data_IF_013794806408
#
_entry.id   IF_013794806408
#
_cell.length_a   1.000
_cell.length_b   1.000
_cell.length_c   1.000
_cell.angle_alpha   90.00
_cell.angle_beta   90.00
_cell.angle_gamma   90.00
#
_symmetry.space_group_name_H-M   'P 1'
#
loop_
_entity.id
_entity.type
_entity.pdbx_description
1 polymer ?
#
# COMPACT_ATOMS: atom_id res chain seq x y z
N UNK A 1 16.59 -26.68 25.25
CA UNK A 1 15.71 -25.79 24.71
C UNK A 1 16.39 -24.42 25.42
N UNK A 2 17.41 -23.91 24.11
CA UNK A 2 17.84 -22.51 23.73
C UNK A 2 16.64 -21.89 23.42
N UNK A 3 15.91 -20.70 24.26
CA UNK A 3 15.37 -19.55 23.76
C UNK A 3 16.09 -19.05 22.58
N UNK A 4 15.52 -19.61 21.22
CA UNK A 4 16.06 -18.33 20.46
C UNK A 4 15.67 -16.94 20.91
N UNK A 5 16.52 -15.92 20.17
CA UNK A 5 16.53 -14.64 21.08
C UNK A 5 15.25 -13.78 20.39
N UNK A 6 14.40 -13.56 21.02
CA UNK A 6 13.12 -13.09 20.75
C UNK A 6 13.69 -11.58 20.31
N UNK A 7 13.70 -11.38 18.87
CA UNK A 7 13.95 -10.10 18.43
C UNK A 7 13.09 -8.64 19.27
N UNK A 8 13.74 -8.63 20.50
CA UNK A 8 12.77 -7.22 21.02
C UNK A 8 12.62 -5.72 19.58
N UNK A 9 11.14 -5.72 19.21
CA UNK A 9 11.04 -4.70 18.50
C UNK A 9 12.07 -3.04 19.17
N UNK A 10 13.05 -3.16 18.26
CA UNK A 10 14.15 -2.40 18.58
C UNK A 10 13.56 -0.44 17.55
N UNK A 11 12.93 0.33 17.46
CA UNK A 11 12.42 1.34 16.09
C UNK A 11 14.12 2.07 15.81
N UNK A 12 14.93 1.62 16.50
CA UNK A 12 16.04 2.10 15.80
C UNK A 12 17.11 1.15 14.63
N UNK A 13 16.55 -0.07 15.01
CA UNK A 13 16.70 -0.76 14.11
C UNK A 13 16.28 -0.40 12.62
N UNK A 14 14.98 0.09 12.14
CA UNK A 14 13.77 0.18 11.91
C UNK A 14 14.67 1.06 10.27
N UNK A 15 14.56 0.85 9.27
CA UNK A 15 14.81 1.87 8.06
C UNK A 15 13.49 2.29 7.63
N UNK A 16 13.36 3.59 8.14
CA UNK A 16 11.93 4.63 8.33
C UNK A 16 12.05 5.23 7.25
N UNK A 17 12.99 4.64 5.48
CA UNK A 17 12.67 5.05 3.99
C UNK A 17 11.27 5.32 3.91
N UNK A 18 10.44 6.24 2.92
CA UNK A 18 9.19 6.53 2.15
C UNK A 18 9.43 5.02 0.83
N UNK A 19 9.08 4.16 1.07
CA UNK A 19 8.90 3.05 0.81
C UNK A 19 7.69 3.19 -0.53
N UNK A 20 6.55 3.89 -0.26
CA UNK A 20 5.53 4.12 -0.76
C UNK A 20 4.90 5.21 -0.63
N UNK A 21 4.47 6.00 -1.85
CA UNK A 21 4.34 7.78 -1.63
C UNK A 21 2.93 7.60 -2.57
N UNK A 22 2.08 7.65 -2.33
CA UNK A 22 0.61 8.40 -2.58
C UNK A 22 1.02 10.05 -3.05
N UNK A 23 0.89 10.29 -4.64
CA UNK A 23 0.94 11.68 -4.87
C UNK A 23 -0.34 11.90 -5.46
N UNK A 24 -1.19 12.59 -5.12
CA UNK A 24 -2.47 13.27 -5.89
C UNK A 24 -1.46 14.60 -6.40
N UNK A 25 -2.05 14.46 -7.93
CA UNK A 25 -1.23 15.81 -8.55
C UNK A 25 -2.03 16.56 -9.15
N UNK A 26 -3.91 16.51 -9.11
CA UNK A 26 -4.37 17.32 -9.32
C UNK A 26 -5.67 17.16 -8.41
N UNK A 27 -6.80 18.16 -7.60
CA UNK A 27 -7.95 18.15 -7.16
C UNK A 27 -9.03 18.10 -8.26
N UNK A 28 -8.70 18.57 -9.71
CA UNK A 28 -9.71 18.06 -10.69
C UNK A 28 -10.28 16.64 -10.76
N UNK A 29 -11.53 16.47 -11.01
CA UNK A 29 -12.05 14.98 -11.32
C UNK A 29 -12.97 15.50 -12.22
N UNK A 30 -13.41 14.68 -13.12
CA UNK A 30 -14.53 14.03 -13.83
C UNK A 30 -15.40 12.75 -13.13
N UNK A 31 -14.94 13.15 -11.78
CA UNK A 31 -16.37 11.88 -11.03
C UNK A 31 -16.85 12.60 -10.02
N UNK A 32 -18.16 12.65 -9.22
CA UNK A 32 -18.08 13.04 -7.98
C UNK A 32 -18.62 12.26 -7.10
N UNK A 33 -17.42 11.33 -6.33
CA UNK A 33 -17.89 9.84 -5.92
C UNK A 33 -18.11 10.80 -4.60
N UNK A 34 -18.96 10.20 -3.76
CA UNK A 34 -19.74 10.47 -2.57
C UNK A 34 -18.46 10.01 -0.91
N UNK A 35 -17.69 9.49 -1.14
CA UNK A 35 -16.53 8.83 -0.30
C UNK A 35 -15.16 9.38 -0.56
N UNK A 36 -15.20 10.61 -1.83
CA UNK A 36 -13.88 11.22 -1.64
C UNK A 36 -13.29 11.93 -0.24
N UNK A 37 -12.53 11.55 -0.18
CA UNK A 37 -11.57 11.87 0.66
C UNK A 37 -10.40 13.10 0.44
N UNK A 38 -10.32 13.20 -0.92
CA UNK A 38 -9.62 14.30 -1.34
C UNK A 38 -10.75 15.55 -1.79
N UNK A 39 -11.72 14.93 -1.37
CA UNK A 39 -12.60 16.31 -1.96
C UNK A 39 -12.35 17.17 -3.25
N UNK A 40 -12.30 16.05 -4.33
CA UNK A 40 -11.86 16.35 -5.38
C UNK A 40 -12.88 17.43 -6.05
N UNK A 41 -12.18 18.25 -6.92
CA UNK A 41 -13.78 18.70 -8.00
C UNK A 41 -14.43 18.82 -9.14
N UNK A 42 -15.62 18.18 -8.62
CA UNK A 42 -16.09 17.64 -9.98
C UNK A 42 -16.08 18.43 -11.15
N UNK A 43 -15.55 18.18 -12.29
CA UNK A 43 -15.14 19.42 -13.77
C UNK A 43 -14.75 20.61 -13.19
N UNK A 44 -13.88 20.42 -11.92
CA UNK A 44 -12.84 22.24 -11.45
C UNK A 44 -11.83 22.25 -12.80
N UNK A 45 -11.82 23.43 -13.03
CA UNK A 45 -10.92 23.91 -13.72
C UNK A 45 -9.40 23.83 -13.03
N UNK A 46 -8.66 24.44 -14.04
CA UNK A 46 -6.78 24.18 -13.85
C UNK A 46 -6.83 25.73 -12.55
N UNK A 47 -6.03 24.74 -11.51
CA UNK A 47 -5.07 25.09 -10.54
C UNK A 47 -4.26 25.98 -11.04
N UNK A 48 -4.06 26.92 -10.25
CA UNK A 48 -2.91 28.18 -9.93
C UNK A 48 -1.66 27.50 -8.81
N UNK A 49 -2.48 26.71 -8.25
CA UNK A 49 -1.65 26.68 -6.37
C UNK A 49 -1.07 25.47 -6.68
N UNK A 50 -1.63 24.50 -7.89
CA UNK A 50 -1.15 22.83 -7.84
C UNK A 50 0.31 22.98 -8.33
N UNK A 51 1.44 21.76 -8.20
CA UNK A 51 2.62 21.87 -8.69
C UNK A 51 2.66 21.73 -9.81
N UNK A 52 3.34 22.64 -10.37
CA UNK A 52 3.42 22.83 -11.83
C UNK A 52 4.45 21.40 -12.51
N UNK A 53 4.80 21.47 -13.45
CA UNK A 53 5.76 20.12 -14.24
C UNK A 53 7.35 19.58 -13.82
N UNK A 54 7.69 20.94 -13.75
CA UNK A 54 8.93 21.24 -12.84
C UNK A 54 9.05 21.11 -11.29
N UNK A 55 7.97 21.70 -11.08
CA UNK A 55 7.92 21.39 -9.59
C UNK A 55 7.71 19.64 -9.22
N UNK A 56 7.04 19.19 -9.82
CA UNK A 56 6.76 17.98 -9.89
C UNK A 56 8.24 17.05 -10.06
N UNK A 57 8.78 17.73 -11.07
CA UNK A 57 10.31 17.18 -11.36
C UNK A 57 11.25 17.07 -10.07
N UNK A 58 10.99 18.19 -9.31
CA UNK A 58 11.98 18.77 -7.91
C UNK A 58 11.44 17.69 -7.26
N UNK A 59 10.16 17.49 -6.98
CA UNK A 59 9.60 16.76 -5.85
C UNK A 59 9.96 15.24 -5.97
N UNK A 60 10.51 14.85 -7.13
CA UNK A 60 10.51 13.41 -7.77
C UNK A 60 11.91 13.03 -7.19
N UNK A 61 13.02 14.39 -7.31
CA UNK A 61 14.46 14.19 -7.19
C UNK A 61 14.44 14.28 -5.65
N UNK A 62 13.95 14.71 -4.99
CA UNK A 62 13.76 14.75 -3.39
C UNK A 62 13.69 13.62 -2.98
N UNK A 63 12.63 12.73 -3.58
CA UNK A 63 12.26 11.52 -3.12
C UNK A 63 13.35 10.54 -3.33
N UNK A 64 13.88 10.44 -4.89
CA UNK A 64 14.83 10.15 -5.02
C UNK A 64 16.18 10.27 -3.99
N UNK A 65 16.14 11.10 -3.73
CA UNK A 65 17.59 11.14 -2.46
C UNK A 65 17.03 10.33 -1.13
N UNK A 66 15.76 9.87 -0.45
CA UNK A 66 15.55 9.47 0.50
C UNK A 66 15.95 8.20 -0.08
N UNK A 67 14.69 7.58 -0.59
CA UNK A 67 14.52 6.07 -1.60
C UNK A 67 14.85 5.91 -3.02
N UNK A 68 15.39 5.61 -3.64
CA UNK A 68 15.33 5.70 -5.09
C UNK A 68 15.14 4.75 -5.85
N UNK A 69 14.43 3.88 -4.81
CA UNK A 69 13.70 2.67 -5.27
C UNK A 69 12.11 2.63 -4.69
N UNK A 70 11.35 4.41 -4.32
CA UNK A 70 10.28 3.61 -3.99
C UNK A 70 9.01 3.91 -5.02
N UNK A 71 8.56 3.18 -4.16
CA UNK A 71 6.35 2.80 -5.13
C UNK A 71 6.11 4.09 -5.00
N UNK A 72 5.88 4.58 -6.52
CA UNK A 72 5.37 5.84 -6.16
C UNK A 72 3.92 5.67 -7.28
N UNK A 73 2.49 5.86 -6.42
CA UNK A 73 1.21 5.95 -6.58
C UNK A 73 0.89 7.73 -7.25
N UNK A 74 1.02 7.73 -8.70
CA UNK A 74 0.47 8.72 -8.80
C UNK A 74 -1.01 8.82 -9.56
N UNK A 75 -2.02 9.58 -8.36
CA UNK A 75 -3.25 9.82 -8.80
C UNK A 75 -3.73 11.10 -8.46
N UNK A 76 -4.96 10.96 -7.96
CA UNK A 76 -5.63 12.83 -7.46
C UNK A 76 -6.66 12.63 -7.60
N UNK A 77 -7.93 14.12 -7.87
CA UNK A 77 -9.08 13.55 -8.64
C UNK A 77 -9.32 12.47 -10.05
N UNK A 78 -8.71 12.88 -11.17
CA UNK A 78 -8.19 12.22 -11.68
C UNK A 78 -7.13 12.26 -12.42
N UNK A 79 -5.79 11.48 -12.84
CA UNK A 79 -4.89 12.11 -13.23
C UNK A 79 -4.28 12.28 -14.82
N UNK A 80 -5.54 11.38 -15.53
CA UNK A 80 -5.80 11.52 -17.07
C UNK A 80 -5.96 13.06 -17.35
N UNK A 81 -6.34 14.34 -16.39
CA UNK A 81 -7.27 15.39 -16.59
C UNK A 81 -5.55 16.22 -16.40
N UNK A 82 -4.60 15.50 -16.05
CA UNK A 82 -3.37 16.60 -16.13
C UNK A 82 -2.81 16.52 -18.28
N UNK A 83 -2.21 17.31 -18.36
CA UNK A 83 -1.90 17.23 -19.45
C UNK A 83 -0.81 16.97 -19.83
N UNK A 84 0.29 16.93 -18.58
CA UNK A 84 1.92 16.68 -18.13
C UNK A 84 1.91 15.19 -17.50
N UNK A 85 0.84 14.39 -17.73
CA UNK A 85 1.06 13.38 -16.57
C UNK A 85 2.09 12.31 -17.67
N UNK A 86 1.81 12.23 -18.80
CA UNK A 86 2.92 11.47 -19.06
C UNK A 86 4.18 11.28 -18.97
N UNK A 87 4.85 12.86 -19.28
CA UNK A 87 5.90 13.49 -18.98
C UNK A 87 6.27 13.30 -17.13
N UNK A 88 5.39 13.55 -16.18
CA UNK A 88 5.69 13.28 -14.64
C UNK A 88 6.12 11.93 -14.69
N UNK A 89 4.96 10.74 -15.59
CA UNK A 89 5.43 9.79 -15.18
C UNK A 89 6.91 9.02 -15.72
N UNK A 90 7.12 9.43 -16.75
CA UNK A 90 8.54 8.86 -17.55
C UNK A 90 9.52 9.13 -16.86
N UNK A 91 9.34 10.47 -16.55
CA UNK A 91 10.43 11.17 -15.61
C UNK A 91 11.00 10.47 -14.35
N UNK A 92 9.45 10.24 -13.58
CA UNK A 92 10.02 9.32 -12.12
C UNK A 92 10.22 7.54 -12.84
N UNK A 93 9.71 7.51 -13.64
CA UNK A 93 10.38 5.94 -14.44
C UNK A 93 11.50 5.82 -14.57
N UNK A 94 12.26 6.54 -15.48
CA UNK A 94 13.87 7.07 -15.34
C UNK A 94 14.79 7.09 -14.71
N UNK A 95 14.20 7.78 -13.37
CA UNK A 95 14.65 7.38 -11.86
C UNK A 95 14.73 6.40 -11.51
N UNK A 96 14.17 5.42 -11.87
CA UNK A 96 13.93 3.48 -11.69
C UNK A 96 12.86 3.47 -10.45
N UNK A 97 11.99 4.86 -10.26
CA UNK A 97 10.51 4.56 -9.23
C UNK A 97 9.84 3.32 -9.80
N UNK A 98 9.21 2.47 -9.17
CA UNK A 98 7.93 1.91 -9.61
C UNK A 98 6.77 2.64 -9.48
N UNK A 99 6.33 3.14 -10.77
CA UNK A 99 5.47 4.17 -10.84
C UNK A 99 4.23 3.59 -11.28
N UNK A 100 2.97 3.52 -10.39
CA UNK A 100 1.62 3.07 -10.58
C UNK A 100 0.50 3.93 -10.78
N UNK A 101 0.04 4.40 -12.01
CA UNK A 101 -1.17 5.27 -12.05
C UNK A 101 -2.59 5.02 -11.38
N UNK A 102 -2.67 5.46 -10.42
CA UNK A 102 -4.56 5.29 -9.73
C UNK A 102 -5.24 6.26 -10.25
N UNK A 103 -6.34 5.51 -11.14
CA UNK A 103 -7.49 6.32 -11.92
C UNK A 103 -8.49 5.72 -11.91
N UNK A 104 -9.67 6.72 -12.24
CA UNK A 104 -11.43 6.01 -12.13
C UNK A 104 -11.33 5.14 -13.42
N UNK A 105 -10.58 4.98 -14.72
CA UNK A 105 -10.69 4.01 -15.33
C UNK A 105 -11.60 4.75 -16.86
N UNK A 106 -12.17 5.46 -16.43
CA UNK A 106 -13.41 6.05 -16.93
C UNK A 106 -12.54 7.18 -18.70
N UNK A 107 -11.30 7.51 -18.09
CA UNK A 107 -10.80 7.87 -19.27
C UNK A 107 -9.71 7.22 -19.84
N UNK A 108 -9.66 5.94 -19.79
CA UNK A 108 -8.77 4.87 -20.63
C UNK A 108 -9.57 4.91 -21.96
N UNK A 109 -9.02 5.06 -22.70
CA UNK A 109 -9.23 4.44 -23.73
C UNK A 109 -7.88 4.26 -24.50
N UNK A 110 -7.75 3.50 -26.05
CA UNK A 110 -6.50 2.90 -26.57
C UNK A 110 -4.97 3.94 -26.17
N UNK A 111 -5.15 5.43 -27.04
CA UNK A 111 -4.05 6.44 -26.74
C UNK A 111 -3.75 6.97 -25.51
N UNK A 112 -4.41 6.75 -24.71
CA UNK A 112 -4.27 6.88 -23.70
C UNK A 112 -3.42 5.51 -22.70
N UNK A 113 -3.90 4.54 -22.96
CA UNK A 113 -2.93 3.26 -22.18
C UNK A 113 -1.93 3.17 -22.97
N UNK A 114 -1.58 3.66 -24.52
CA UNK A 114 -0.44 3.62 -25.16
C UNK A 114 0.84 4.59 -24.73
N UNK A 115 0.06 5.59 -23.86
CA UNK A 115 0.86 6.54 -23.55
C UNK A 115 1.14 6.39 -22.17
N UNK A 116 0.48 5.42 -21.47
CA UNK A 116 1.04 5.35 -20.38
C UNK A 116 1.20 4.09 -19.96
N UNK A 117 1.53 2.87 -21.43
CA UNK A 117 2.82 1.80 -21.45
C UNK A 117 4.24 2.91 -21.70
N UNK A 118 3.98 3.82 -22.90
CA UNK A 118 5.21 4.34 -23.04
C UNK A 118 5.79 5.31 -22.13
N UNK A 119 5.08 5.28 -21.44
CA UNK A 119 6.28 6.51 -20.26
C UNK A 119 6.40 5.47 -19.25
N UNK A 120 6.37 4.63 -18.93
CA UNK A 120 6.92 3.65 -18.09
C UNK A 120 6.51 3.02 -16.97
N UNK A 121 4.73 3.34 -16.94
CA UNK A 121 4.26 2.84 -15.80
C UNK A 121 4.49 1.30 -15.59
N UNK A 122 4.39 0.95 -14.52
CA UNK A 122 4.43 0.17 -14.25
C UNK A 122 2.93 -1.35 -14.24
N UNK A 123 1.74 -0.11 -13.96
CA UNK A 123 0.73 -0.88 -14.13
C UNK A 123 -0.37 0.24 -13.38
N UNK A 124 -1.47 -0.02 -13.54
CA UNK A 124 -2.77 1.32 -13.64
C UNK A 124 -4.10 0.37 -12.42
N UNK A 125 -4.14 1.22 -11.45
CA UNK A 125 -5.41 0.76 -10.53
C UNK A 125 -6.27 1.28 -10.95
N UNK A 126 -7.66 0.39 -11.07
CA UNK A 126 -8.88 0.84 -11.49
C UNK A 126 -10.10 0.77 -10.44
N UNK A 127 -10.70 1.70 -10.39
CA UNK A 127 -11.45 1.48 -8.98
C UNK A 127 -13.05 0.93 -9.24
N UNK A 128 -13.46 0.03 -8.79
CA UNK A 128 -14.62 -1.18 -9.19
C UNK A 128 -15.38 -1.23 -7.60
N UNK A 129 -16.36 -0.61 -7.25
CA UNK A 129 -16.95 -0.46 -5.94
C UNK A 129 -18.21 -1.68 -5.79
N UNK A 130 -18.95 -1.72 -7.05
CA UNK A 130 -19.58 -2.98 -7.14
C UNK A 130 -19.71 -3.49 -8.42
N UNK A 131 -20.10 -4.96 -8.44
CA UNK A 131 -20.44 -5.50 -9.82
C UNK A 131 -22.09 -4.84 -10.29
N UNK A 132 -22.40 -4.23 -9.38
CA UNK A 132 -23.90 -3.59 -9.58
C UNK A 132 -23.71 -2.62 -10.15
N UNK A 133 -24.15 -2.09 -11.93
CA UNK A 133 -23.86 -0.93 -12.52
C UNK A 133 -24.73 0.63 -11.67
N UNK A 134 -25.51 0.39 -11.40
CA UNK A 134 -26.72 1.14 -10.85
C UNK A 134 -25.38 1.62 -9.46
N UNK A 135 -25.42 0.82 -8.46
CA UNK A 135 -24.72 0.78 -7.25
C UNK A 135 -23.21 1.31 -7.07
N UNK A 136 -22.65 1.19 -8.25
CA UNK A 136 -21.21 1.77 -8.60
C UNK A 136 -21.36 3.17 -9.44
N UNK A 137 -22.55 3.24 -10.14
CA UNK A 137 -22.66 4.93 -10.69
C UNK A 137 -23.16 5.32 -9.81
N UNK A 138 -24.26 4.97 -8.85
CA UNK A 138 -24.39 5.88 -8.11
C UNK A 138 -23.50 6.60 -7.05
N UNK A 139 -22.51 5.68 -6.59
CA UNK A 139 -21.57 5.97 -5.25
C UNK A 139 -20.27 6.53 -5.91
N UNK A 140 -20.40 6.75 -7.14
CA UNK A 140 -18.85 7.35 -8.29
C UNK A 140 -19.65 8.67 -8.61
N UNK A 141 -21.21 9.19 -8.34
CA UNK A 141 -21.81 10.24 -8.76
C UNK A 141 -21.75 10.40 -10.32
N UNK A 142 -21.78 9.59 -11.28
CA UNK A 142 -21.83 9.90 -12.42
C UNK A 142 -22.19 8.61 -13.42
N UNK A 143 -23.20 8.93 -14.17
CA UNK A 143 -23.78 7.79 -15.02
C UNK A 143 -22.85 7.17 -16.02
N UNK A 144 -22.98 5.81 -16.32
CA UNK A 144 -21.99 4.98 -17.10
C UNK A 144 -20.38 5.02 -16.22
N UNK A 145 -20.24 5.49 -15.20
CA UNK A 145 -18.42 5.12 -15.36
C UNK A 145 -18.45 3.45 -14.87
N UNK A 146 -19.35 3.11 -14.11
CA UNK A 146 -19.05 1.60 -14.10
C UNK A 146 -18.55 0.86 -15.91
N UNK A 147 -19.55 1.42 -16.69
CA UNK A 147 -19.53 0.75 -18.17
C UNK A 147 -17.68 1.40 -18.56
N UNK A 148 -17.50 2.78 -18.66
CA UNK A 148 -15.97 3.07 -18.94
C UNK A 148 -15.10 2.60 -18.27
N UNK A 149 -15.17 1.77 -17.24
CA UNK A 149 -14.31 1.63 -16.27
C UNK A 149 -13.81 -0.07 -16.27
N UNK A 150 -15.30 -0.72 -17.05
CA UNK A 150 -14.97 -2.03 -17.60
C UNK A 150 -14.59 -2.17 -18.86
N UNK A 151 -14.66 -1.38 -19.77
CA UNK A 151 -13.82 -0.95 -21.35
C UNK A 151 -12.62 -1.11 -21.18
N UNK A 152 -12.27 -0.28 -19.81
CA UNK A 152 -10.96 0.05 -19.18
C UNK A 152 -10.14 -1.42 -19.33
N UNK A 153 -10.77 -2.23 -19.09
CA UNK A 153 -10.35 -3.23 -18.61
C UNK A 153 -9.53 -3.98 -19.87
N UNK A 154 -10.60 -4.08 -20.77
CA UNK A 154 -10.32 -4.99 -22.44
C UNK A 154 -9.43 -4.41 -22.31
N UNK A 155 -8.96 -2.55 -22.62
CA UNK A 155 -8.07 -1.74 -23.66
C UNK A 155 -6.67 -1.93 -23.22
N UNK A 156 -6.67 -1.76 -21.29
CA UNK A 156 -5.33 -1.97 -20.80
C UNK A 156 -5.02 -3.52 -21.20
N UNK A 157 -5.73 -4.87 -21.40
CA UNK A 157 -5.58 -6.38 -21.77
C UNK A 157 -5.08 -6.42 -23.15
N UNK A 158 -5.50 -5.43 -24.04
CA UNK A 158 -5.41 -5.45 -25.71
C UNK A 158 -4.10 -4.76 -25.89
N UNK A 159 -3.59 -3.86 -25.23
CA UNK A 159 -2.32 -3.23 -24.63
C UNK A 159 -0.81 -3.61 -24.35
N UNK A 160 -1.38 -4.44 -22.89
CA UNK A 160 -0.50 -5.10 -22.63
C UNK A 160 0.54 -4.76 -21.58
N UNK A 161 -1.17 -3.50 -20.63
CA UNK A 161 -0.29 -3.12 -19.37
C UNK A 161 -1.33 -3.78 -18.32
N UNK A 162 -0.30 -4.20 -17.16
CA UNK A 162 -0.51 -4.61 -16.09
C UNK A 162 -1.46 -3.63 -15.37
N UNK A 163 -2.76 -4.68 -14.74
CA UNK A 163 -3.40 -3.63 -14.05
C UNK A 163 -4.27 -4.09 -12.69
N UNK A 164 -4.78 -3.21 -12.08
CA UNK A 164 -5.39 -3.95 -10.31
C UNK A 164 -6.40 -3.05 -10.17
N UNK A 165 -7.54 -3.93 -9.46
CA UNK A 165 -8.94 -3.77 -9.25
C UNK A 165 -8.54 -2.89 -7.88
N UNK A 166 -9.41 -1.85 -8.03
CA UNK A 166 -9.28 -1.22 -6.72
C UNK A 166 -11.14 -1.49 -6.08
N UNK A 167 -11.29 -1.78 -4.94
CA UNK A 167 -12.85 -1.39 -4.29
C UNK A 167 -12.64 -0.51 -2.62
N UNK A 168 -13.36 0.04 -2.73
CA UNK A 168 -13.45 0.81 -1.30
C UNK A 168 -15.29 0.38 -0.64
N UNK A 169 -14.78 -0.05 0.68
CA UNK A 169 -15.57 -0.82 0.79
C UNK A 169 -16.92 -0.32 2.36
N UNK A 170 -17.45 0.02 2.00
CA UNK A 170 -18.83 0.32 3.08
C UNK A 170 -20.00 -1.01 3.31
N UNK A 171 -20.64 -0.05 4.45
CA UNK A 171 -22.09 -1.10 4.45
C UNK A 171 -23.23 -1.65 3.15
N UNK A 172 -22.78 -0.78 2.24
CA UNK A 172 -23.40 -0.97 0.99
C UNK A 172 -22.47 -2.03 0.12
N UNK A 173 -21.67 -2.61 0.34
CA UNK A 173 -20.92 -3.14 -0.90
C UNK A 173 -19.94 -4.68 -0.13
N UNK A 174 -19.82 -4.50 1.44
CA UNK A 174 -18.92 -5.10 1.99
C UNK A 174 -19.52 -7.07 1.26
N UNK A 175 -20.46 -7.06 1.15
CA UNK A 175 -21.18 -8.31 0.79
C UNK A 175 -20.38 -8.84 -0.80
N UNK A 176 -20.41 -8.24 -1.45
CA UNK A 176 -20.08 -8.05 -2.81
C UNK A 176 -18.67 -8.59 -2.87
N UNK A 177 -17.90 -8.45 -1.76
CA UNK A 177 -16.31 -8.29 -2.15
C UNK A 177 -15.58 -9.84 -2.82
N UNK A 178 -16.72 -10.83 -2.39
CA UNK A 178 -16.17 -12.39 -3.17
C UNK A 178 -16.44 -11.94 -4.63
N UNK A 179 -17.96 -11.36 -5.02
CA UNK A 179 -17.92 -11.38 -6.85
C UNK A 179 -17.12 -10.40 -7.23
N UNK A 180 -16.76 -8.96 -6.39
CA UNK A 180 -15.62 -8.45 -7.24
C UNK A 180 -13.72 -8.90 -7.46
N UNK A 181 -13.89 -9.91 -6.52
CA UNK A 181 -12.45 -10.89 -6.51
C UNK A 181 -12.17 -11.48 -7.76
N UNK A 182 -13.39 -12.69 -7.22
CA UNK A 182 -14.27 -13.32 -8.51
C UNK A 182 -13.82 -12.80 -9.93
N UNK A 183 -14.55 -11.90 -10.36
CA UNK A 183 -14.56 -10.61 -11.23
C UNK A 183 -12.70 -10.07 -12.05
N UNK A 184 -11.71 -10.13 -10.62
CA UNK A 184 -10.50 -9.61 -10.55
C UNK A 184 -9.83 -10.50 -11.07
N UNK A 185 -10.26 -11.70 -10.95
CA UNK A 185 -9.34 -12.73 -11.48
C UNK A 185 -9.79 -12.98 -12.73
N UNK A 186 -10.88 -13.08 -12.90
CA UNK A 186 -11.42 -13.56 -14.42
C UNK A 186 -10.86 -12.60 -15.72
N UNK A 187 -10.38 -11.28 -15.20
CA UNK A 187 -10.32 -10.46 -16.33
C UNK A 187 -8.97 -10.29 -16.29
N UNK A 188 -7.94 -11.14 -15.51
CA UNK A 188 -6.63 -11.43 -15.48
C UNK A 188 -6.07 -9.98 -14.93
N UNK A 189 -6.35 -9.39 -13.60
CA UNK A 189 -5.74 -8.51 -12.88
C UNK A 189 -4.19 -9.14 -12.07
N UNK A 190 -3.80 -8.44 -11.81
CA UNK A 190 -2.18 -8.74 -10.72
C UNK A 190 -2.79 -8.64 -9.20
N UNK A 191 -3.51 -7.86 -9.02
CA UNK A 191 -4.08 -7.69 -7.56
C UNK A 191 -5.41 -7.09 -7.41
N UNK A 192 -5.91 -7.46 -6.33
CA UNK A 192 -7.35 -6.87 -5.80
C UNK A 192 -6.65 -6.38 -4.20
N UNK A 193 -7.37 -4.95 -4.30
CA UNK A 193 -7.34 -4.17 -3.29
C UNK A 193 -8.54 -4.14 -2.68
N UNK A 194 -8.56 -3.96 -1.25
CA UNK A 194 -10.04 -3.60 -0.49
C UNK A 194 -9.54 -2.50 0.78
N UNK A 195 -9.71 -1.51 0.14
CA UNK A 195 -9.92 -0.33 1.00
C UNK A 195 -11.22 0.32 1.88
N UNK A 196 -10.70 0.27 3.11
CA UNK A 196 -11.53 0.64 4.12
C UNK A 196 -11.35 1.71 4.72
N UNK A 197 -12.30 2.36 4.30
CA UNK A 197 -12.88 3.85 4.38
C UNK A 197 -12.34 4.44 5.58
N UNK A 198 -11.76 5.72 5.69
CA UNK A 198 -11.39 6.42 6.82
C UNK A 198 -12.29 7.78 6.27
N UNK A 199 -13.29 8.48 6.95
CA UNK A 199 -14.49 9.24 7.05
C UNK A 199 -13.57 10.53 7.07
N UNK A 200 -13.41 11.42 6.34
CA UNK A 200 -12.42 12.39 5.96
C UNK A 200 -12.62 12.86 4.39
N UNK A 201 -12.98 14.16 4.23
CA UNK A 201 -13.11 14.62 3.06
C UNK A 201 -14.52 14.40 3.03
N UNK A 202 -15.34 14.60 1.91
CA UNK A 202 -16.88 14.35 1.58
C UNK A 202 -17.20 13.00 2.24
N UNK A 203 -16.60 12.38 2.67
CA UNK A 203 -16.72 10.84 3.32
C UNK A 203 -17.24 11.07 4.30
N UNK A 204 -16.68 12.15 5.13
CA UNK A 204 -17.48 12.28 6.28
C UNK A 204 -19.01 11.58 6.59
N UNK A 205 -19.00 11.03 7.60
CA UNK A 205 -20.83 10.86 7.73
C UNK A 205 -21.19 10.00 6.87
N UNK A 206 -21.32 9.58 5.75
CA UNK A 206 -22.10 9.50 4.45
C UNK A 206 -21.50 7.29 4.17
N UNK A 207 -20.04 7.26 5.07
CA UNK A 207 -19.68 6.01 4.09
C UNK A 207 -19.43 4.65 5.27
N UNK A 208 -19.80 4.84 6.13
CA UNK A 208 -19.09 4.13 7.35
C UNK A 208 -19.45 2.82 7.21
N UNK A 209 -18.66 1.93 8.00
CA UNK A 209 -19.66 0.18 7.96
C UNK A 209 -19.03 0.42 9.32
N UNK A 210 -20.36 -0.36 9.92
CA UNK A 210 -20.44 -0.73 11.36
C UNK A 210 -18.99 -2.17 11.75
N UNK A 211 -18.90 -2.14 12.95
CA UNK A 211 -17.72 -2.77 13.32
C UNK A 211 -18.07 -4.08 13.35
N UNK A 212 -19.16 -4.62 13.23
CA UNK A 212 -19.52 -6.13 12.68
C UNK A 212 -19.40 -6.42 11.37
N UNK A 213 -20.02 -5.72 10.50
CA UNK A 213 -19.36 -5.37 9.50
C UNK A 213 -18.33 -5.29 9.16
N UNK A 214 -17.60 -4.65 9.13
CA UNK A 214 -16.21 -4.06 9.20
C UNK A 214 -15.44 -6.10 9.11
N UNK A 215 -15.70 -6.38 10.26
CA UNK A 215 -14.92 -7.56 10.79
C UNK A 215 -15.54 -8.62 9.74
N UNK A 216 -16.58 -9.01 9.67
CA UNK A 216 -17.16 -9.50 8.67
C UNK A 216 -16.30 -9.46 7.43
N UNK A 217 -16.22 -8.17 7.08
CA UNK A 217 -15.26 -7.80 5.61
C UNK A 217 -13.98 -8.52 5.76
N UNK A 218 -13.40 -8.14 6.88
CA UNK A 218 -11.91 -9.13 7.07
C UNK A 218 -12.06 -10.00 6.95
N UNK A 219 -13.40 -10.92 7.25
CA UNK A 219 -13.19 -12.57 7.14
C UNK A 219 -13.64 -12.98 5.77
N UNK A 220 -14.41 -12.35 5.18
CA UNK A 220 -14.67 -12.46 3.16
C UNK A 220 -13.18 -12.18 2.84
N UNK A 221 -12.39 -11.43 3.33
CA UNK A 221 -11.33 -10.67 2.16
C UNK A 221 -10.15 -12.30 2.69
N UNK A 222 -10.41 -12.33 4.02
CA UNK A 222 -9.12 -13.52 4.47
C UNK A 222 -9.50 -15.16 3.10
N UNK A 223 -10.88 -15.24 3.25
CA UNK A 223 -11.23 -16.54 2.59
C UNK A 223 -10.98 -16.82 1.43
N UNK A 224 -10.95 -15.06 0.83
CA UNK A 224 -11.18 -14.86 -0.72
C UNK A 224 -9.16 -14.51 -1.07
N UNK A 225 -8.80 -14.44 -0.23
CA UNK A 225 -6.96 -14.40 -0.03
C UNK A 225 -6.64 -15.85 0.39
N UNK A 226 -7.33 -16.97 0.56
CA UNK A 226 -7.03 -18.50 0.76
C UNK A 226 -7.49 -18.86 -0.43
N UNK A 227 -8.84 -18.87 -1.44
CA UNK A 227 -9.53 -19.43 -2.39
C UNK A 227 -8.41 -18.77 -3.60
N UNK A 228 -7.93 -17.76 -3.84
CA UNK A 228 -7.00 -17.25 -4.93
C UNK A 228 -5.34 -17.44 -4.32
N UNK A 229 -4.77 -18.00 -3.01
CA UNK A 229 -3.53 -18.25 -3.02
C UNK A 229 -2.59 -18.35 -4.49
N UNK A 230 -1.93 -17.99 -4.89
CA UNK A 230 -0.57 -18.15 -5.64
C UNK A 230 -1.08 -17.83 -6.97
N UNK A 231 -2.19 -17.44 -7.82
CA UNK A 231 -3.53 -16.45 -8.72
C UNK A 231 -3.22 -15.49 -8.82
N UNK A 232 -3.70 -14.61 -7.35
CA UNK A 232 -4.57 -13.77 -6.75
C UNK A 232 -3.76 -12.74 -5.99
N UNK A 233 -2.75 -11.94 -6.12
CA UNK A 233 -2.45 -10.80 -5.00
C UNK A 233 -3.98 -9.93 -4.17
N UNK A 234 -4.14 -10.58 -3.01
CA UNK A 234 -5.43 -9.60 -2.46
C UNK A 234 -4.80 -8.92 -1.14
N UNK A 235 -4.71 -7.62 -1.03
CA UNK A 235 -4.06 -7.42 0.09
C UNK A 235 -5.44 -5.99 0.85
N UNK A 236 -5.23 -6.05 2.01
CA UNK A 236 -6.17 -5.12 2.95
C UNK A 236 -5.63 -3.36 2.80
N UNK A 237 -5.97 -2.60 2.82
CA UNK A 237 -5.87 -1.23 3.29
C UNK A 237 -6.33 -0.44 3.85
N UNK A 238 -5.58 0.08 4.48
CA UNK A 238 -6.33 1.23 6.13
C UNK A 238 -7.27 -0.16 6.71
N UNK A 239 -6.92 -0.94 6.89
CA UNK A 239 -7.58 -2.10 8.02
C UNK A 239 -6.29 -2.98 8.56
N UNK A 240 -5.06 -2.51 8.92
CA UNK A 240 -4.21 -2.92 10.03
C UNK A 240 -4.72 -3.96 10.52
N UNK A 241 -5.98 -4.39 10.94
CA UNK A 241 -6.36 -5.36 11.87
C UNK A 241 -6.54 -6.68 10.92
N UNK A 242 -6.57 -6.39 9.45
CA UNK A 242 -6.96 -7.51 8.60
C UNK A 242 -5.40 -9.07 9.30
N UNK A 243 -3.99 -8.37 9.54
CA UNK A 243 -3.14 -9.15 10.28
C UNK A 243 -3.60 -9.98 11.05
N UNK A 244 -4.28 -9.27 12.60
CA UNK A 244 -5.05 -10.10 13.30
C UNK A 244 -5.99 -11.61 12.81
N UNK A 245 -7.06 -10.90 11.70
CA UNK A 245 -7.64 -11.85 11.61
C UNK A 245 -6.58 -13.21 10.73
N UNK A 246 -5.86 -12.92 9.41
CA UNK A 246 -4.74 -13.83 9.24
C UNK A 246 -4.01 -14.76 10.48
N UNK A 247 -3.60 -13.96 11.24
CA UNK A 247 -2.95 -14.78 12.53
C UNK A 247 -4.29 -15.91 13.30
N UNK A 248 -5.07 -15.32 13.79
CA UNK A 248 -6.21 -16.28 14.32
C UNK A 248 -6.26 -17.57 13.23
N UNK A 249 -6.46 -17.41 12.02
CA UNK A 249 -6.36 -18.51 11.33
C UNK A 249 -5.39 -18.87 10.64
N UNK A 250 -4.25 -18.95 10.25
CA UNK A 250 -2.98 -19.24 10.49
C UNK A 250 -1.68 -18.32 10.75
N UNK A 251 -1.80 -18.74 12.08
CA UNK A 251 -0.34 -17.88 12.99
C UNK A 251 0.95 -17.82 12.39
N UNK A 252 1.11 -19.02 11.19
CA UNK A 252 2.82 -19.21 10.14
C UNK A 252 1.96 -18.60 8.71
N UNK A 253 0.99 -17.82 8.99
CA UNK A 253 0.68 -17.14 7.12
C UNK A 253 1.63 -16.43 7.02
N UNK A 254 2.23 -16.62 5.82
CA UNK A 254 3.01 -15.45 5.18
C UNK A 254 2.31 -14.01 4.67
N UNK A 255 0.77 -13.88 5.23
CA UNK A 255 0.15 -12.95 5.04
C UNK A 255 0.42 -12.06 6.26
N UNK A 256 0.54 -12.56 7.25
CA UNK A 256 0.84 -11.48 9.29
C UNK A 256 2.04 -10.73 8.63
N UNK A 257 3.17 -10.84 7.46
CA UNK A 257 3.75 -10.16 7.12
C UNK A 257 3.70 -8.75 7.25
N UNK A 258 4.34 -7.64 8.17
CA UNK A 258 3.73 -6.35 8.11
C UNK A 258 5.07 -5.38 8.09
N UNK A 259 4.77 -4.26 7.89
CA UNK A 259 5.88 -3.01 8.57
C UNK A 259 5.74 -3.08 9.77
N UNK A 260 7.03 -2.65 10.48
CA UNK A 260 7.59 -2.58 11.64
C UNK A 260 6.71 -1.23 12.43
N UNK A 261 5.57 -2.42 13.25
CA UNK A 261 4.55 -1.21 14.19
C UNK A 261 3.27 -0.95 13.66
N UNK A 262 3.04 -2.05 12.30
CA UNK A 262 1.71 -1.61 11.46
C UNK A 262 1.11 -1.32 10.72
N UNK A 263 0.51 0.07 10.97
CA UNK A 263 -0.12 0.98 10.16
C UNK A 263 1.22 1.91 9.84
N UNK A 264 1.36 1.64 7.96
CA UNK A 264 2.24 2.44 7.27
C UNK A 264 2.68 3.68 7.01
N UNK A 265 1.66 4.56 8.12
CA UNK A 265 1.57 5.91 8.22
C UNK A 265 2.97 6.86 8.76
N UNK A 266 3.67 7.41 8.00
CA UNK A 266 4.96 7.92 8.64
C UNK A 266 5.95 7.19 8.79
N UNK A 267 5.72 5.69 8.94
CA UNK A 267 6.90 4.90 8.64
C UNK A 267 7.36 4.30 7.36
N UNK A 268 6.65 4.25 6.42
CA UNK A 268 7.02 3.66 5.03
C UNK A 268 6.41 3.89 4.11
N UNK A 269 5.24 5.46 4.42
CA UNK A 269 4.00 5.66 3.86
C UNK A 269 3.69 7.15 4.21
N UNK A 270 3.47 7.67 3.14
CA UNK A 270 3.49 9.41 3.23
C UNK A 270 2.37 9.43 1.94
N UNK A 271 2.11 10.49 1.94
CA UNK A 271 1.11 11.18 0.87
C UNK A 271 1.46 12.94 0.05
N UNK A 272 1.57 13.12 -0.35
CA UNK A 272 1.79 14.78 -1.21
C UNK A 272 0.35 14.63 -1.94
N UNK A 273 0.49 16.22 -1.28
CA UNK A 273 -1.17 16.93 -2.09
C UNK A 273 -0.69 17.49 -3.30
N UNK A 274 -2.11 17.92 -4.27
CA UNK A 274 -1.52 18.73 -5.45
C UNK A 274 -0.49 20.21 -5.06
N UNK A 275 -0.93 20.50 -4.12
CA UNK A 275 -0.36 21.87 -3.60
C UNK A 275 1.25 21.71 -3.40
N UNK A 276 1.46 20.28 -3.07
CA UNK A 276 2.80 19.87 -2.80
C UNK A 276 2.79 19.58 -1.55
N UNK A 277 1.94 19.39 0.05
CA UNK A 277 2.28 19.39 0.91
C UNK A 277 2.04 17.64 0.89
N UNK A 278 2.96 17.56 1.74
CA UNK A 278 3.39 16.39 2.59
C UNK A 278 2.67 16.07 4.47
N UNK A 279 1.85 15.04 4.05
CA UNK A 279 1.32 14.65 5.33
C UNK A 279 1.71 12.55 5.12
N UNK A 280 1.10 12.38 6.25
CA UNK A 280 1.41 11.08 6.50
C UNK A 280 0.49 9.88 6.26
N UNK A 281 -0.13 9.91 5.79
CA UNK A 281 -1.43 9.12 4.92
C UNK A 281 -2.42 10.09 4.22
N UNK A 282 -2.51 9.49 2.97
CA UNK A 282 -4.20 10.18 2.55
C UNK A 282 -5.17 11.01 3.18
N UNK A 283 -5.47 9.79 4.95
CA UNK A 283 -6.27 10.24 5.75
C UNK A 283 -5.69 11.07 6.68
N UNK A 284 -4.93 11.83 6.72
CA UNK A 284 -4.36 12.64 7.37
C UNK A 284 -4.29 14.02 6.66
N UNK A 285 -5.42 14.54 7.13
CA UNK A 285 -4.87 16.22 6.28
C UNK A 285 -4.10 17.40 7.00
N UNK A 286 -3.36 16.87 8.01
CA UNK A 286 -2.53 18.12 9.00
C UNK A 286 -1.22 17.71 7.61
N UNK A 287 -0.66 18.73 7.39
CA UNK A 287 0.53 18.93 6.52
C UNK A 287 1.58 19.21 7.73
N UNK A 288 2.87 18.57 7.22
CA UNK A 288 3.94 18.47 8.13
C UNK A 288 4.55 19.56 7.02
N UNK A 289 4.71 19.55 6.32
CA UNK A 289 5.34 20.78 5.41
C UNK A 289 5.09 20.70 3.59
N UNK A 290 5.44 21.70 2.80
CA UNK A 290 5.44 21.60 2.00
C UNK A 290 7.12 21.88 1.25
N UNK A 291 6.30 20.81 -0.11
CA UNK A 291 7.45 20.73 -0.89
C UNK A 291 8.29 21.52 -1.71
N UNK A 292 7.62 22.82 -1.89
CA UNK A 292 7.87 23.96 -2.57
C UNK A 292 9.24 24.66 -1.56
N UNK A 293 9.25 24.53 -0.61
CA UNK A 293 9.93 25.28 0.57
C UNK A 293 11.06 24.61 1.62
N UNK A 294 10.38 23.22 1.44
CA UNK A 294 10.80 22.63 2.46
C UNK A 294 11.89 20.73 1.44
N UNK A 295 12.94 20.47 2.37
CA UNK A 295 13.20 19.24 1.73
C UNK A 295 12.58 18.41 2.19
N UNK A 296 12.08 16.95 0.94
CA UNK A 296 11.56 16.07 1.60
C UNK A 296 12.20 14.80 2.67
N UNK A 297 13.19 15.10 2.80
CA UNK A 297 14.38 14.17 3.05
C UNK A 297 14.14 15.00 5.05
N UNK A 298 14.24 16.07 5.44
CA UNK A 298 13.97 17.39 6.00
C UNK A 298 12.26 16.33 6.85
N UNK A 299 11.41 16.82 6.61
CA UNK A 299 10.54 16.63 6.64
C UNK A 299 10.07 15.37 6.87
N UNK A 300 10.49 13.81 5.97
CA UNK A 300 10.27 12.74 6.37
C UNK A 300 10.71 12.42 7.65
N UNK A 301 11.91 12.74 8.20
CA UNK A 301 12.98 12.63 8.79
C UNK A 301 13.03 13.25 10.37
N UNK A 302 12.40 14.54 10.40
CA UNK A 302 12.53 15.12 11.28
C UNK A 302 11.11 16.14 12.03
N UNK A 303 10.08 16.00 11.27
CA UNK A 303 8.77 16.74 11.62
C UNK A 303 8.18 16.17 12.39
N UNK A 304 7.53 17.27 13.39
CA UNK A 304 7.17 15.91 14.91
C UNK A 304 6.31 15.33 14.82
N UNK A 305 5.37 15.39 13.64
CA UNK A 305 3.90 14.47 13.21
C UNK A 305 4.46 12.84 12.98
N UNK A 306 5.83 13.10 12.13
CA UNK A 306 6.58 11.64 11.58
C UNK A 306 6.91 11.34 12.48
N UNK A 307 7.70 11.73 13.52
CA UNK A 307 8.31 11.28 14.52
C UNK A 307 7.51 10.74 15.54
N UNK A 308 6.51 11.34 16.04
CA UNK A 308 5.62 10.81 16.69
C UNK A 308 4.77 9.65 16.43
N UNK A 309 4.01 9.72 15.02
CA UNK A 309 3.51 8.39 14.94
C UNK A 309 4.60 6.86 15.02
N UNK A 310 5.90 7.15 14.31
CA UNK A 310 6.73 6.50 14.53
C UNK A 310 7.03 5.54 16.27
N UNK A 311 6.25 6.46 16.91
CA UNK A 311 6.75 6.22 18.41
C UNK A 311 5.53 5.34 18.89
N UNK A 312 5.66 4.11 18.36
CA UNK A 312 4.35 2.83 18.80
C UNK A 312 4.35 2.46 20.46
N UNK A 313 5.34 3.11 21.47
CA UNK A 313 4.80 2.84 22.64
C UNK A 313 3.85 3.84 23.24
N UNK A 314 3.55 4.95 22.55
CA UNK A 314 2.59 5.89 22.89
C UNK A 314 1.24 5.51 23.17
N UNK A 315 1.04 4.44 21.78
CA UNK A 315 0.22 3.76 21.69
C UNK A 315 -1.07 3.83 23.23
N UNK A 316 -2.58 3.94 22.90
CA UNK A 316 -3.59 4.08 24.12
C UNK A 316 -4.29 3.19 23.62
N UNK A 317 -5.43 2.91 24.92
CA UNK A 317 -6.29 2.20 25.12
C UNK A 317 -6.12 0.92 24.89
N UNK A 318 -7.08 0.04 23.76
CA UNK A 318 -6.76 -1.45 23.73
C UNK A 318 -5.78 -1.56 22.83
N UNK A 319 -5.39 -0.50 21.29
CA UNK A 319 -3.94 -0.41 21.06
C UNK A 319 -2.88 -0.86 21.67
N UNK A 320 -2.96 -0.09 22.73
CA UNK A 320 -1.47 -0.21 23.33
C UNK A 320 -1.30 -1.32 24.29
N UNK A 321 -1.78 -1.99 24.77
CA UNK A 321 -2.29 -3.25 25.82
C UNK A 321 -2.59 -4.61 24.58
N UNK A 322 -2.46 -4.24 23.06
CA UNK A 322 -2.65 -5.74 22.23
C UNK A 322 -2.20 -6.35 22.28
N UNK A 323 -2.07 -7.60 21.63
CA UNK A 323 -1.23 -8.50 21.74
C UNK A 323 -0.73 -8.33 20.63
N UNK A 324 -1.44 -8.18 19.41
CA UNK A 324 -1.01 -7.78 18.05
C UNK A 324 -0.53 -6.18 17.79
N UNK A 325 0.24 -5.36 18.78
CA UNK A 325 0.47 -3.92 18.53
C UNK A 325 1.66 -3.69 17.36
N UNK A 326 2.32 -4.77 17.50
CA UNK A 326 3.67 -4.86 17.05
C UNK A 326 3.10 -4.85 15.00
N UNK A 327 2.52 -6.05 15.26
CA UNK A 327 1.71 -6.31 13.82
C UNK A 327 0.53 -5.28 13.21
N UNK A 328 -0.08 -4.74 13.88
CA UNK A 328 -1.37 -4.21 13.63
C UNK A 328 -1.22 -2.41 13.82
N UNK A 329 -1.20 -2.36 15.23
CA UNK A 329 -1.25 -0.86 16.03
C UNK A 329 -2.69 -0.21 15.66
N UNK A 330 -3.91 -0.39 14.88
CA UNK A 330 -4.84 0.25 14.61
C UNK A 330 -4.37 1.08 13.60
N UNK A 331 -5.69 1.83 12.74
CA UNK A 331 -5.17 2.47 11.98
C UNK A 331 -5.26 3.99 12.55
N UNK A 332 -4.08 4.77 12.15
CA UNK A 332 -3.88 5.74 12.85
C UNK A 332 -4.54 7.30 12.34
N UNK A 333 -5.20 7.04 11.15
CA UNK A 333 -5.72 7.85 10.62
C UNK A 333 -7.43 7.97 11.15
N UNK A 334 -7.62 6.55 11.29
CA UNK A 334 -9.37 6.31 11.97
C UNK A 334 -9.18 6.54 13.64
N UNK A 335 -8.05 6.55 14.48
CA UNK A 335 -8.02 6.58 15.45
C UNK A 335 -8.09 8.62 15.48
N UNK A 336 -7.40 8.77 14.96
CA UNK A 336 -7.54 10.46 14.84
C UNK A 336 -8.86 11.35 14.44
N UNK A 337 -9.38 10.68 12.94
CA UNK A 337 -10.76 11.34 12.86
C UNK A 337 -11.26 11.20 13.65
N UNK A 338 -11.53 10.28 14.65
CA UNK A 338 -12.74 9.59 15.67
C UNK A 338 -12.32 10.51 17.38
N UNK A 339 -10.95 11.17 17.19
CA UNK A 339 -10.67 10.92 18.68
C UNK A 339 -10.20 12.54 18.85
N UNK A 340 -9.24 12.51 17.59
CA UNK A 340 -8.40 13.65 17.95
C UNK A 340 -6.96 13.62 18.09
N UNK A 341 -6.83 12.30 18.40
CA UNK A 341 -6.16 11.45 18.86
C UNK A 341 -5.04 10.75 18.29
N UNK A 342 -4.11 10.99 17.50
CA UNK A 342 -3.54 9.88 16.46
C UNK A 342 -2.97 8.25 17.66
N UNK A 343 -2.78 8.53 18.74
CA UNK A 343 -2.31 7.71 19.36
C UNK A 343 -3.50 6.93 19.97
N UNK A 344 -4.69 7.56 19.90
CA UNK A 344 -6.13 6.69 20.56
C UNK A 344 -5.80 5.15 20.02
N UNK A 345 -6.81 4.28 20.52
CA UNK A 345 -7.08 2.93 19.50
C UNK A 345 -8.14 3.29 18.45
N UNK A 346 -8.02 2.66 17.64
CA UNK A 346 -8.67 2.41 16.08
C UNK A 346 -10.24 2.04 17.00
N UNK A 347 -11.21 2.95 16.67
CA UNK A 347 -12.82 3.15 17.18
C UNK A 347 -13.05 1.07 16.49
N UNK A 348 -12.99 1.00 15.29
CA UNK A 348 -13.77 0.23 14.30
C UNK A 348 -13.07 -1.72 14.50
N UNK A 349 -12.54 -1.49 15.98
CA UNK A 349 -11.82 -2.66 16.30
C UNK A 349 -12.73 -2.83 17.61
N UNK A 350 -13.14 -3.99 17.83
CA UNK A 350 -13.91 -5.04 18.78
C UNK A 350 -12.69 -5.94 19.44
N UNK A 351 -12.06 -5.95 19.24
CA UNK A 351 -10.78 -7.07 19.70
C UNK A 351 -10.35 -6.81 21.11
N UNK A 352 -10.73 -7.56 21.87
CA UNK A 352 -10.30 -7.14 23.39
C UNK A 352 -9.16 -7.56 23.69
N UNK A 353 -8.59 -7.41 23.90
CA UNK A 353 -6.91 -8.04 24.51
C UNK A 353 -6.57 -9.07 25.53
N UNK A 354 -5.60 -9.86 25.87
CA UNK A 354 -6.20 -11.34 26.39
C UNK A 354 -6.29 -12.51 26.07
N UNK A 355 -6.95 -12.33 24.94
CA UNK A 355 -6.91 -13.66 24.41
C UNK A 355 -5.74 -15.01 24.31
N UNK A 356 -4.63 -14.00 23.38
CA UNK A 356 -3.33 -15.10 24.17
C UNK A 356 -2.41 -14.36 25.25
N UNK A 357 -2.95 -14.40 26.38
CA UNK A 357 -2.27 -14.40 27.37
C UNK A 357 -1.23 -13.10 27.56
N UNK A 358 -1.74 -11.93 27.40
CA UNK A 358 -1.92 -10.37 27.18
C UNK A 358 -0.05 -10.17 26.98
N UNK A 359 0.77 -10.72 26.46
CA UNK A 359 1.72 -11.01 25.63
C UNK A 359 1.86 -10.85 24.45
N UNK A 360 2.74 -9.74 23.92
CA UNK A 360 2.76 -9.14 22.68
C UNK A 360 3.41 -10.81 21.79
N UNK A 361 2.60 -10.29 20.46
CA UNK A 361 2.65 -11.51 19.43
C UNK A 361 4.43 -10.84 18.48
N UNK A 362 5.04 -11.23 18.43
CA UNK A 362 6.36 -10.87 17.80
C UNK A 362 6.40 -11.64 16.30
N UNK A 363 6.54 -10.86 15.21
CA UNK A 363 7.00 -11.22 14.27
C UNK A 363 8.25 -11.94 14.17
N UNK A 364 8.69 -13.15 13.35
CA UNK A 364 9.81 -13.23 13.12
C UNK A 364 10.90 -12.27 12.03
N UNK A 365 12.16 -12.35 11.84
CA UNK A 365 13.02 -10.75 11.53
C UNK A 365 12.39 -11.68 9.75
N UNK A 366 12.27 -12.73 9.43
CA UNK A 366 12.43 -13.08 7.70
C UNK A 366 10.82 -12.45 7.51
N UNK A 367 9.75 -11.94 8.77
CA UNK A 367 8.83 -12.13 8.01
C UNK A 367 8.11 -10.31 8.38
N UNK A 368 9.31 -9.84 8.28
CA UNK A 368 9.17 -7.85 8.66
C UNK A 368 9.48 -7.19 7.85
N UNK A 369 8.97 -6.47 7.23
CA UNK A 369 8.91 -5.52 6.18
C UNK A 369 9.77 -4.45 6.20
N UNK A 370 10.59 -3.98 5.55
CA UNK A 370 10.71 -2.44 5.82
C UNK A 370 12.10 -2.61 6.76
N UNK A 371 12.89 -3.89 7.22
CA UNK A 371 14.21 -3.99 7.54
C UNK A 371 15.19 -3.28 6.59
N UNK A 372 16.20 -2.91 7.06
CA UNK A 372 17.53 -2.29 6.89
C UNK A 372 18.26 -4.05 5.84
N UNK A 373 18.98 -3.32 4.63
CA UNK A 373 19.85 -4.91 3.96
C UNK A 373 21.19 -4.70 4.51
N UNK A 374 20.75 -5.48 5.99
CA UNK A 374 22.67 -5.95 6.26
C UNK A 374 22.69 -7.29 5.70
N UNK A 375 24.07 -7.35 5.15
CA UNK A 375 24.75 -8.75 5.19
C UNK A 375 25.83 -9.37 5.71
N UNK A 376 24.98 -10.45 6.11
CA UNK A 376 26.23 -11.05 7.43
C UNK A 376 26.98 -12.19 6.52
N UNK A 377 26.76 -12.11 5.48
CA UNK A 377 27.95 -13.48 5.19
C UNK A 377 27.85 -12.72 3.45
N UNK A 378 29.26 -13.62 2.99
CA UNK A 378 29.63 -13.28 1.63
C UNK A 378 28.88 -13.12 0.41
N UNK A 379 28.60 -12.20 -0.35
CA UNK A 379 27.32 -12.32 -1.72
C UNK A 379 28.57 -11.97 -2.70
N UNK A 380 28.08 -12.83 -4.06
CA UNK A 380 28.90 -12.30 -5.23
C UNK A 380 27.91 -11.05 -5.57
N UNK A 381 29.26 -10.01 -6.75
CA UNK A 381 28.19 -8.89 -6.95
C UNK A 381 26.42 -9.17 -7.82
N UNK A 382 26.95 -10.11 -8.48
CA UNK A 382 25.69 -10.79 -9.05
C UNK A 382 24.55 -11.04 -8.48
N UNK A 383 24.87 -11.74 -7.49
CA UNK A 383 23.60 -12.20 -6.50
C UNK A 383 23.06 -10.84 -5.63
N UNK A 384 23.92 -10.13 -5.56
CA UNK A 384 23.65 -8.43 -5.04
C UNK A 384 22.62 -8.08 -5.89
N UNK A 385 23.21 -7.73 -7.31
CA UNK A 385 22.14 -7.33 -8.27
C UNK A 385 20.80 -7.34 -8.43
N UNK A 386 20.46 -8.70 -8.28
CA UNK A 386 19.00 -9.57 -8.27
C UNK A 386 18.07 -9.00 -7.34
N UNK A 387 18.90 -8.32 -5.82
CA UNK A 387 17.78 -7.69 -4.88
C UNK A 387 17.64 -6.55 -5.26
N UNK A 388 18.22 -5.74 -6.40
CA UNK A 388 17.58 -4.34 -7.05
C UNK A 388 16.26 -4.87 -7.20
N UNK A 389 15.96 -5.91 -8.06
CA UNK A 389 15.11 -5.73 -8.72
C UNK A 389 13.97 -6.57 -7.95
N UNK A 390 13.63 -6.63 -6.10
CA UNK A 390 13.11 -6.20 -5.43
C UNK A 390 12.78 -4.99 -4.83
N UNK A 391 11.06 -5.23 -4.64
CA UNK A 391 10.75 -4.15 -3.85
C UNK A 391 11.72 -3.52 -2.72
N UNK A 392 12.48 -2.63 -2.20
CA UNK A 392 13.37 -1.83 -1.79
C UNK A 392 12.46 -2.17 -0.05
N UNK A 393 11.11 -2.28 0.08
CA UNK A 393 10.43 -2.55 1.72
C UNK A 393 10.62 -4.03 2.06
N UNK A 394 11.05 -4.66 1.04
CA UNK A 394 11.13 -6.48 1.36
C UNK A 394 12.60 -6.78 0.38
N UNK A 395 13.40 -5.80 0.50
CA UNK A 395 15.10 -6.49 0.60
C UNK A 395 15.76 -6.76 2.18
N UNK A 396 15.41 -6.02 2.85
CA UNK A 396 15.97 -6.77 4.22
C UNK A 396 15.61 -7.94 4.44
N UNK A 397 14.41 -8.08 4.86
CA UNK A 397 13.33 -9.23 4.92
C UNK A 397 14.14 -10.94 3.91
N UNK A 398 13.95 -10.35 2.57
CA UNK A 398 14.90 -11.77 1.58
C UNK A 398 16.02 -11.66 1.78
N UNK A 399 16.90 -10.84 2.13
CA UNK A 399 18.04 -10.87 2.56
C UNK A 399 18.46 -12.12 3.45
N UNK A 400 17.76 -11.52 4.68
CA UNK A 400 17.63 -12.66 6.29
C UNK A 400 17.11 -13.30 5.90
N UNK A 401 16.07 -13.81 4.92
CA UNK A 401 15.56 -15.55 4.67
C UNK A 401 16.67 -15.74 4.01
N UNK A 402 17.85 -15.50 2.70
CA UNK A 402 18.58 -15.87 1.99
C UNK A 402 19.73 -16.57 3.05
N UNK A 403 19.63 -15.54 3.92
CA UNK A 403 20.94 -15.93 5.12
C UNK A 403 20.51 -16.56 5.93
N UNK A 404 19.40 -17.12 6.14
CA UNK A 404 18.99 -17.92 7.03
C UNK A 404 19.03 -19.46 6.49
N UNK A 405 18.89 -19.60 5.00
CA UNK A 405 19.14 -20.55 5.01
C UNK A 405 20.20 -21.12 3.97
N UNK A 406 21.18 -20.30 3.99
CA UNK A 406 22.61 -20.38 3.58
C UNK A 406 23.37 -20.96 5.14
N UNK A 407 22.76 -20.32 6.14
CA UNK A 407 23.68 -20.88 7.45
C UNK A 407 22.76 -21.95 8.02
N UNK A 408 21.81 -22.70 7.52
CA UNK A 408 21.25 -24.36 7.63
C UNK A 408 21.98 -25.39 6.91
N UNK A 409 22.62 -24.56 6.19
CA UNK A 409 23.33 -25.54 5.20
C UNK A 409 24.78 -25.50 4.90
N UNK A 410 24.83 -24.25 5.35
CA UNK A 410 26.54 -24.22 5.46
C UNK A 410 27.65 -23.49 4.52
N UNK A 411 26.43 -22.82 3.83
CA UNK A 411 27.21 -21.95 2.87
C UNK A 411 27.29 -20.85 3.31
N UNK A 412 28.97 -20.38 2.91
CA UNK A 412 29.62 -19.25 3.26
C UNK A 412 29.61 -18.37 1.92
N UNK A 413 28.89 -18.28 0.88
CA UNK A 413 29.11 -17.50 -0.05
C UNK A 413 28.24 -17.65 -1.01
N UNK A 414 27.07 -16.56 -1.02
CA UNK A 414 25.67 -16.50 -1.68
C UNK A 414 26.29 -16.45 -2.88
N UNK A 415 25.78 -17.14 -3.83
CA UNK A 415 25.71 -16.49 -5.15
C UNK A 415 24.38 -16.33 -5.91
N UNK A 416 24.48 -16.43 -7.60
CA UNK A 416 22.98 -16.45 -7.79
C UNK A 416 21.92 -17.61 -8.02
N UNK A 417 22.96 -18.51 -8.26
CA UNK A 417 22.35 -20.16 -7.34
C UNK A 417 21.65 -20.57 -6.26
N UNK A 418 22.56 -19.87 -4.92
CA UNK A 418 21.85 -20.06 -3.71
C UNK A 418 20.71 -19.28 -3.63
N UNK A 419 20.61 -18.09 -4.08
CA UNK A 419 19.16 -17.26 -4.11
C UNK A 419 18.06 -18.04 -5.35
N UNK A 420 18.57 -18.31 -5.79
CA UNK A 420 17.40 -19.47 -7.11
C UNK A 420 16.85 -20.13 -5.73
N UNK A 421 17.73 -21.03 -5.35
CA UNK A 421 16.98 -22.57 -4.59
C UNK A 421 16.36 -21.82 -3.34
N UNK A 422 17.54 -21.07 -2.54
CA UNK A 422 16.39 -20.52 -1.27
C UNK A 422 15.17 -20.19 -1.65
N UNK A 423 15.01 -19.46 -2.86
CA UNK A 423 13.37 -18.85 -3.42
C UNK A 423 12.63 -20.51 -4.15
N UNK A 424 12.72 -21.24 -4.59
CA UNK A 424 12.18 -21.88 -4.88
C UNK A 424 11.76 -22.68 -3.87
N UNK A 425 12.49 -23.17 -2.65
CA UNK A 425 11.83 -23.78 -1.47
C UNK A 425 11.58 -22.64 -0.71
N UNK A 426 11.23 -21.49 -0.79
CA UNK A 426 10.54 -20.78 -0.43
C UNK A 426 9.25 -20.41 -0.94
N UNK A 427 9.30 -20.48 -1.90
CA UNK A 427 7.94 -20.79 -2.65
C UNK A 427 6.99 -21.85 -2.38
N UNK A 428 7.95 -23.03 -2.15
CA UNK A 428 7.21 -24.62 -2.09
C UNK A 428 6.61 -24.82 -0.86
N UNK A 429 7.42 -23.81 -0.05
CA UNK A 429 6.87 -23.91 1.46
C UNK A 429 5.83 -22.79 2.02
N UNK A 430 5.66 -21.63 1.29
CA UNK A 430 4.71 -20.63 1.81
C UNK A 430 3.95 -20.21 1.17
N UNK A 431 4.06 -20.91 -0.48
CA UNK A 431 3.59 -19.91 -1.57
C UNK A 431 4.01 -19.25 -2.14
N UNK A 432 3.86 -18.58 -3.23
CA UNK A 432 4.03 -17.16 -3.85
C UNK A 432 3.46 -16.01 -3.34
N UNK A 433 4.10 -15.22 -2.48
CA UNK A 433 3.36 -13.95 -1.84
C UNK A 433 3.23 -12.79 -2.45
N UNK A 434 3.59 -12.53 -4.17
CA UNK A 434 3.14 -11.72 -5.15
C UNK A 434 3.77 -12.52 -6.65
N UNK A 435 2.53 -12.89 -7.10
CA UNK A 435 3.01 -13.89 -8.06
C UNK A 435 3.21 -13.01 -9.04
N UNK A 436 3.04 -11.53 -9.28
CA UNK A 436 3.35 -10.88 -10.64
C UNK A 436 4.52 -10.66 -10.45
N UNK A 437 5.70 -10.86 -8.91
CA UNK A 437 7.23 -11.19 -9.07
C UNK A 437 7.83 -11.93 -9.94
N UNK A 438 6.73 -13.01 -10.14
CA UNK A 438 7.31 -14.32 -11.58
C UNK A 438 7.51 -13.49 -12.38
N UNK A 439 7.42 -12.41 -12.82
CA UNK A 439 8.15 -11.97 -14.31
C UNK A 439 9.19 -10.88 -14.06
N UNK A 440 9.39 -10.57 -12.68
CA UNK A 440 10.83 -9.42 -12.42
C UNK A 440 12.20 -10.38 -11.76
N UNK A 441 11.70 -11.87 -11.76
CA UNK A 441 12.21 -12.77 -11.14
C UNK A 441 12.53 -14.04 -12.62
#
# INVERSE_FOLDING_TARGET
METEPTLEFSPEKMDFRAYSISWNLTKRCNLNCDHCYLDAEFRGGLKTDELNTEECFRVIDQIAEVNPNAFLILTGGEPLLRPDIYEIIRYAADKKFMVVLGTNGTMINRVNAEKIKAAGAHGVGISIDSMNPDKHNKFRGVEKAWELSMDAFDILNEVGVDFLVQMSVSDMNYKEIPEVVEFTEKIGAIAFNLYFLVCTGRGQGNTDISNAAYEEALKLLYDQQMKYKGRLMINSKCAPQYKRVVYENDPESVYTRTYSGGCPAATHYSRISPEGNLTPCPFIEESVGNLKSNSFKDLWENAPLMVELRDRKGLEGNCGSCEFSAMCSGCRARAFAETGNYMAQDPSCDYEPGKYGGKAITLKVEDTLGLEVEFQTQWTPEAKSRLERIPSFARGMVVKGIEKYAAERDIRLIDEAVVKKSREEMIEKRGAMFPFLKKFI
#
